data_IF_900933899003
#
_entry.id   IF_900933899003
#
_cell.length_a   1.000
_cell.length_b   1.000
_cell.length_c   1.000
_cell.angle_alpha   90.00
_cell.angle_beta   90.00
_cell.angle_gamma   90.00
#
_symmetry.space_group_name_H-M   'P 1'
#
loop_
_entity.id
_entity.type
_entity.pdbx_description
1 polymer ?
#
# COMPACT_ATOMS: atom_id res chain seq x y z
N UNK A 1 -7.05 -5.27 15.12
CA UNK A 1 -6.65 -4.09 16.02
C UNK A 1 -5.02 -3.84 16.19
N UNK A 2 -4.71 -2.81 15.73
CA UNK A 2 -3.43 -2.12 15.79
C UNK A 2 -3.03 -2.67 17.10
N UNK A 3 -1.55 -3.13 17.17
CA UNK A 3 -0.81 -3.64 18.42
C UNK A 3 0.67 -3.14 18.51
N UNK A 4 0.84 -2.09 19.44
CA UNK A 4 2.22 -1.52 18.76
C UNK A 4 3.32 -2.36 19.92
N UNK A 5 4.70 -2.35 18.99
CA UNK A 5 5.67 -2.96 19.57
C UNK A 5 6.30 -2.51 20.42
N UNK A 6 6.07 -1.10 20.97
CA UNK A 6 6.34 -0.53 22.49
C UNK A 6 5.76 -0.16 23.56
N UNK A 7 6.02 0.55 24.99
CA UNK A 7 4.87 0.59 25.86
C UNK A 7 3.75 1.81 25.29
N UNK A 8 4.08 2.55 24.48
CA UNK A 8 3.49 3.67 23.86
C UNK A 8 3.24 3.56 22.85
N UNK A 9 2.07 4.44 22.34
CA UNK A 9 1.16 4.26 21.05
C UNK A 9 1.87 5.10 20.44
N UNK A 10 2.12 5.21 19.11
CA UNK A 10 3.27 6.20 18.37
C UNK A 10 2.07 7.44 17.90
N UNK A 11 2.37 8.54 18.31
CA UNK A 11 1.33 9.52 17.24
C UNK A 11 1.62 9.03 15.53
N UNK A 12 0.60 8.89 15.25
CA UNK A 12 -0.05 9.01 13.71
C UNK A 12 -0.52 9.93 13.02
N UNK A 13 -1.07 10.94 14.19
CA UNK A 13 -1.69 12.11 13.61
C UNK A 13 -1.35 12.58 12.18
N UNK A 14 -2.24 12.86 11.46
CA UNK A 14 -2.06 13.35 9.76
C UNK A 14 -0.92 12.86 8.94
N UNK A 15 -1.00 11.70 9.33
CA UNK A 15 0.24 10.99 8.63
C UNK A 15 -0.84 10.33 7.30
N UNK A 16 0.22 9.92 6.53
CA UNK A 16 -0.93 8.60 5.56
C UNK A 16 -0.57 7.62 5.02
N UNK A 17 -1.74 6.68 5.15
CA UNK A 17 -1.30 5.55 5.40
C UNK A 17 -1.22 4.90 4.17
N UNK A 18 -0.20 3.99 3.45
CA UNK A 18 -0.14 3.26 2.34
C UNK A 18 -0.14 2.05 2.75
N UNK A 19 -1.10 1.47 2.28
CA UNK A 19 -1.15 -0.49 2.02
C UNK A 19 -1.52 -0.81 0.48
N UNK A 20 -0.85 -2.34 0.76
CA UNK A 20 -1.09 -2.80 -0.53
C UNK A 20 -2.68 -3.65 -0.52
N UNK A 21 -3.33 -4.11 -2.27
CA UNK A 21 -4.40 -4.59 -1.86
C UNK A 21 -3.68 -6.08 -2.15
N UNK A 22 -4.24 -7.50 -2.13
CA UNK A 22 -3.70 -8.66 -1.96
C UNK A 22 -5.13 -8.83 -3.35
N UNK A 23 -4.39 -8.75 -4.85
CA UNK A 23 -4.61 -8.77 -5.58
C UNK A 23 -3.98 -9.28 -7.19
N UNK A 24 -4.57 -9.38 -8.45
CA UNK A 24 -3.40 -10.20 -9.30
C UNK A 24 -1.98 -9.73 -9.54
N UNK A 25 -1.24 -10.88 -9.82
CA UNK A 25 0.46 -10.68 -9.41
C UNK A 25 0.76 -10.18 -8.10
N UNK A 26 0.25 -9.75 -6.97
CA UNK A 26 0.45 -8.91 -6.04
C UNK A 26 1.42 -7.94 -5.42
N UNK A 27 1.06 -6.80 -7.10
CA UNK A 27 2.25 -6.10 -6.93
C UNK A 27 2.01 -4.98 -5.90
N UNK A 28 1.15 -4.73 -5.41
CA UNK A 28 1.06 -4.12 -4.30
C UNK A 28 2.15 -4.44 -3.23
N UNK A 29 2.58 -5.31 -2.84
CA UNK A 29 3.14 -5.86 -1.50
C UNK A 29 4.65 -5.45 -1.29
N UNK A 30 5.44 -6.26 -3.33
CA UNK A 30 6.53 -5.60 -3.05
C UNK A 30 7.09 -4.05 -3.38
N UNK A 31 5.67 -3.82 -3.65
CA UNK A 31 5.82 -2.12 -3.82
C UNK A 31 5.94 -1.54 -2.09
N UNK A 32 5.04 -1.87 -1.33
CA UNK A 32 4.99 -1.45 -0.21
C UNK A 32 6.55 -2.08 0.62
N UNK A 33 6.94 -3.19 -0.08
CA UNK A 33 8.59 -3.65 0.74
C UNK A 33 9.51 -2.68 0.45
N UNK A 34 9.15 -2.31 -0.84
CA UNK A 34 10.23 -1.21 -1.48
C UNK A 34 10.01 0.09 -0.52
N UNK A 35 8.94 0.46 -0.79
CA UNK A 35 8.81 1.66 0.26
C UNK A 35 9.73 1.61 1.71
N UNK A 36 9.12 0.57 2.30
CA UNK A 36 9.85 -0.18 3.75
C UNK A 36 10.86 0.61 3.63
N UNK A 37 11.88 -0.08 2.43
CA UNK A 37 13.15 -0.60 2.47
C UNK A 37 13.73 1.04 2.31
N UNK A 38 13.27 1.45 1.34
CA UNK A 38 13.71 2.85 0.53
C UNK A 38 13.87 3.70 1.68
N UNK A 39 12.81 3.70 2.64
CA UNK A 39 12.66 5.17 3.41
C UNK A 39 13.26 4.45 4.92
N UNK A 40 13.93 3.41 4.86
CA UNK A 40 14.36 2.80 6.13
C UNK A 40 13.35 3.05 7.41
N UNK A 41 11.81 2.63 6.67
CA UNK A 41 10.57 2.57 7.45
C UNK A 41 10.67 1.99 8.96
N UNK A 42 11.15 2.23 9.95
CA UNK A 42 10.93 1.39 10.98
C UNK A 42 9.46 0.97 11.72
N UNK A 43 9.55 -0.47 11.81
CA UNK A 43 8.03 -1.59 12.45
C UNK A 43 7.60 -0.73 13.77
N UNK A 44 6.17 -0.43 14.04
CA UNK A 44 5.91 0.29 14.98
C UNK A 44 4.77 -0.80 15.75
N UNK A 45 4.02 -1.93 14.87
CA UNK A 45 3.36 -2.58 15.57
C UNK A 45 2.97 -3.68 14.73
N UNK A 46 2.07 -4.10 14.62
CA UNK A 46 1.27 -4.88 13.93
C UNK A 46 0.08 -5.07 14.29
N UNK A 47 -0.68 -5.16 12.67
CA UNK A 47 -2.21 -5.33 13.02
C UNK A 47 -3.19 -6.94 13.41
N UNK A 48 -3.41 -7.49 14.25
CA UNK A 48 -3.70 -8.33 14.77
C UNK A 48 -4.67 -8.33 14.74
N UNK A 49 -5.65 -9.43 13.79
CA UNK A 49 -6.37 -9.80 12.95
C UNK A 49 -6.78 -11.74 12.67
N UNK A 50 -8.07 -11.92 12.81
CA UNK A 50 -8.45 -13.33 12.70
C UNK A 50 -8.56 -13.37 10.81
N UNK A 51 -8.38 -11.87 10.02
CA UNK A 51 -8.74 -12.48 8.61
C UNK A 51 -7.75 -13.03 7.98
N UNK A 52 -6.50 -12.78 8.46
CA UNK A 52 -5.81 -13.39 7.14
C UNK A 52 -5.11 -14.76 7.70
N UNK A 53 -4.08 -15.22 7.40
CA UNK A 53 -3.74 -16.91 7.26
C UNK A 53 -2.57 -16.57 8.51
N UNK A 54 -2.37 -16.88 9.11
CA UNK A 54 -1.24 -16.86 10.19
C UNK A 54 0.37 -17.40 9.27
N UNK A 55 1.09 -16.30 9.55
CA UNK A 55 2.58 -17.03 9.05
C UNK A 55 3.40 -16.16 10.25
N UNK A 56 4.80 -16.82 10.06
CA UNK A 56 6.22 -16.29 10.73
C UNK A 56 6.83 -16.75 9.71
N UNK A 57 8.25 -15.81 9.81
CA UNK A 57 9.27 -15.93 8.88
C UNK A 57 10.18 -14.97 9.39
N UNK A 58 11.61 -14.99 8.69
CA UNK A 58 12.34 -14.00 8.98
C UNK A 58 11.96 -12.76 8.60
N UNK A 59 12.94 -11.46 9.05
CA UNK A 59 12.56 -10.10 8.88
C UNK A 59 13.06 -10.14 7.27
N UNK A 60 12.28 -9.55 6.24
CA UNK A 60 12.71 -9.50 5.09
C UNK A 60 13.57 -8.09 4.82
N UNK A 61 13.22 -7.43 5.57
CA UNK A 61 14.16 -5.98 5.63
C UNK A 61 15.26 -5.84 6.67
N UNK A 62 15.93 -6.64 6.89
CA UNK A 62 17.21 -7.53 7.55
C UNK A 62 18.30 -7.03 6.40
N UNK A 63 18.88 -5.81 6.87
CA UNK A 63 19.78 -5.06 6.22
C UNK A 63 21.59 -5.31 7.32
N UNK A 64 21.12 -5.49 8.94
CA UNK A 64 21.76 -5.27 9.92
C UNK A 64 21.41 -6.71 10.75
N UNK A 65 22.81 -7.18 11.39
CA UNK A 65 22.63 -8.23 12.25
C UNK A 65 21.72 -8.20 13.39
N UNK A 66 21.58 -6.96 14.27
CA UNK A 66 20.79 -6.36 14.94
C UNK A 66 19.12 -7.12 14.38
N UNK A 67 18.90 -6.70 13.05
CA UNK A 67 17.29 -6.49 12.30
C UNK A 67 16.90 -8.23 12.07
N UNK A 68 18.50 -8.88 11.85
CA UNK A 68 18.43 -10.17 11.58
C UNK A 68 17.55 -11.38 12.16
N UNK A 69 17.57 -11.13 13.48
CA UNK A 69 16.72 -11.92 14.50
C UNK A 69 15.34 -11.39 14.68
N UNK A 70 14.79 -10.38 14.30
CA UNK A 70 13.30 -10.17 13.85
C UNK A 70 12.80 -11.12 13.17
N UNK A 71 11.29 -11.41 13.55
CA UNK A 71 10.55 -12.32 13.06
C UNK A 71 9.11 -11.42 12.34
N UNK A 72 9.28 -11.47 10.50
CA UNK A 72 8.18 -11.19 10.56
C UNK A 72 6.57 -11.84 10.68
N UNK A 73 5.57 -11.43 10.74
CA UNK A 73 4.39 -11.94 10.49
C UNK A 73 3.66 -11.48 9.61
N UNK A 74 2.05 -11.56 9.66
CA UNK A 74 1.06 -11.33 8.36
C UNK A 74 0.50 -9.96 8.16
N UNK A 75 0.59 -9.42 9.39
CA UNK A 75 -0.13 -7.60 8.86
C UNK A 75 1.43 -6.97 9.73
N UNK A 76 2.23 -6.47 9.69
CA UNK A 76 2.96 -5.37 10.17
C UNK A 76 2.80 -3.83 9.73
N UNK A 77 2.72 -2.83 10.54
CA UNK A 77 3.41 -1.39 10.49
C UNK A 77 4.24 -0.91 10.69
N UNK A 78 4.82 -0.03 9.45
CA UNK A 78 6.27 0.70 9.83
C UNK A 78 5.59 1.80 9.43
N UNK A 79 6.30 2.92 9.95
CA UNK A 79 6.33 4.36 9.76
C UNK A 79 7.85 5.29 9.84
N UNK A 80 7.14 6.28 9.03
CA UNK A 80 8.25 7.17 8.70
C UNK A 80 8.25 8.46 9.35
N UNK A 81 8.30 8.35 10.57
CA UNK A 81 7.74 9.65 11.20
C UNK A 81 8.51 11.42 10.23
N UNK A 82 9.77 11.28 9.50
CA UNK A 82 9.83 12.15 8.68
C UNK A 82 9.20 12.32 7.35
N UNK A 83 8.69 11.87 7.08
CA UNK A 83 7.53 11.65 6.09
C UNK A 83 6.38 11.69 6.30
N UNK A 84 5.64 12.06 7.74
CA UNK A 84 4.16 11.94 7.99
C UNK A 84 3.99 10.15 7.24
N UNK A 85 4.50 9.52 7.19
CA UNK A 85 4.41 8.12 6.54
C UNK A 85 3.91 6.59 6.80
N UNK A 86 3.01 6.32 6.40
CA UNK A 86 2.21 4.73 7.76
C UNK A 86 2.22 3.67 6.10
N UNK A 87 3.35 2.87 6.90
CA UNK A 87 2.86 1.37 5.86
C UNK A 87 2.38 0.26 6.33
N UNK A 88 1.20 -0.12 6.07
CA UNK A 88 0.94 -1.48 6.44
C UNK A 88 0.87 -2.40 5.36
N UNK A 89 2.12 -3.15 5.68
CA UNK A 89 2.44 -4.96 4.65
C UNK A 89 1.90 -5.86 5.45
N UNK A 90 1.07 -6.39 4.52
CA UNK A 90 0.34 -7.57 4.10
C UNK A 90 1.01 -9.07 3.86
N UNK A 91 1.17 -9.95 4.17
CA UNK A 91 2.23 -10.88 3.33
C UNK A 91 1.51 -12.40 3.46
N UNK A 92 -0.15 -12.21 3.76
CA UNK A 92 -0.59 -13.41 3.73
C UNK A 92 -1.80 -13.04 3.01
N UNK A 93 -2.74 -13.80 2.33
CA UNK A 93 -4.18 -13.98 1.94
C UNK A 93 -5.14 -13.53 3.16
N UNK A 94 -6.30 -12.84 2.51
CA UNK A 94 -7.42 -13.19 3.42
C UNK A 94 -8.04 -14.42 3.53
N UNK A 95 -8.40 -14.78 4.39
CA UNK A 95 -9.76 -15.85 4.50
C UNK A 95 -10.56 -15.99 4.08
N UNK A 96 -11.29 -16.42 3.48
CA UNK A 96 -12.80 -16.40 2.53
C UNK A 96 -13.75 -15.62 3.66
N UNK A 97 -14.08 -14.72 2.67
CA UNK A 97 -15.42 -13.96 3.21
C UNK A 97 -14.99 -13.30 4.51
N UNK A 98 -13.54 -12.62 5.07
CA UNK A 98 -13.36 -12.07 6.32
C UNK A 98 -12.59 -10.58 5.51
N UNK A 99 -12.42 -10.46 4.41
CA UNK A 99 -12.34 -9.26 3.87
C UNK A 99 -13.13 -7.95 4.24
N UNK A 100 -14.08 -8.23 4.22
CA UNK A 100 -15.26 -7.13 5.04
C UNK A 100 -14.93 -6.50 6.35
N UNK A 101 -14.52 -7.84 7.12
CA UNK A 101 -14.49 -7.50 8.52
C UNK A 101 -13.02 -7.06 9.18
N UNK A 102 -11.93 -7.46 8.32
CA UNK A 102 -10.33 -6.64 7.84
C UNK A 102 -10.63 -5.34 7.73
N UNK A 103 -11.65 -4.36 6.80
CA UNK A 103 -11.86 -3.60 6.16
C UNK A 103 -12.33 -2.35 7.14
N UNK A 104 -13.51 -3.06 7.69
CA UNK A 104 -14.41 -2.75 9.05
C UNK A 104 -12.96 -2.24 10.25
N UNK A 105 -12.04 -3.23 10.69
CA UNK A 105 -11.11 -3.08 11.58
C UNK A 105 -9.76 -1.68 11.65
N UNK A 106 -9.94 -2.16 9.89
CA UNK A 106 -8.91 -1.27 9.63
C UNK A 106 -9.73 0.50 9.65
N UNK A 107 -10.58 0.33 9.20
CA UNK A 107 -11.23 1.89 9.03
C UNK A 107 -11.14 2.26 10.23
N UNK A 108 -11.74 1.54 11.07
CA UNK A 108 -12.22 1.86 12.86
C UNK A 108 -10.50 2.26 13.33
N UNK A 109 -9.58 1.67 12.95
CA UNK A 109 -7.78 1.93 13.50
C UNK A 109 -7.77 3.43 12.93
N UNK A 110 -7.99 3.52 11.33
CA UNK A 110 -7.20 5.03 10.74
C UNK A 110 -8.36 6.40 11.63
N UNK A 111 -9.89 5.85 11.84
CA UNK A 111 -10.09 6.73 12.23
C UNK A 111 -9.72 6.87 13.83
N UNK A 112 -9.78 6.12 14.54
CA UNK A 112 -8.82 6.46 15.96
C UNK A 112 -7.69 7.03 16.54
N UNK A 113 -7.08 6.42 14.96
CA UNK A 113 -5.38 7.25 14.67
C UNK A 113 -5.42 8.27 14.53
N UNK A 114 -6.34 8.78 13.92
CA UNK A 114 -6.23 10.68 13.14
C UNK A 114 -5.24 10.79 11.90
N UNK A 115 -5.63 9.40 11.34
CA UNK A 115 -4.74 9.47 9.94
C UNK A 115 -5.62 9.98 8.61
N UNK A 116 -4.83 11.09 8.06
CA UNK A 116 -5.50 12.37 7.45
C UNK A 116 -5.92 11.07 5.54
N UNK A 117 -5.66 10.22 5.58
CA UNK A 117 -5.61 9.72 3.99
C UNK A 117 -5.14 8.26 4.13
N UNK A 118 -5.35 7.62 3.33
CA UNK A 118 -5.50 6.20 2.92
C UNK A 118 -4.55 6.25 1.22
N UNK A 119 -3.84 5.58 1.15
CA UNK A 119 -3.14 5.05 -0.38
C UNK A 119 -3.20 3.51 -0.34
N UNK A 120 -3.58 3.02 -1.86
CA UNK A 120 -3.81 1.69 -1.52
C UNK A 120 -3.20 1.05 -2.84
N UNK A 121 -2.20 0.48 -2.71
CA UNK A 121 -1.48 0.31 -4.14
C UNK A 121 -1.99 -0.99 -4.37
N UNK A 122 -2.29 -1.37 -5.92
CA UNK A 122 -3.08 -2.21 -6.79
C UNK A 122 -2.64 -2.82 -8.12
N UNK A 123 -3.07 -3.50 -8.30
CA UNK A 123 -3.03 -3.89 -9.76
C UNK A 123 -4.40 -5.10 -10.37
N UNK A 124 -4.68 -4.85 -11.82
CA UNK A 124 -5.76 -5.79 -12.49
C UNK A 124 -4.95 -6.14 -13.81
N UNK A 125 -6.20 -6.81 -14.46
CA UNK A 125 -5.51 -7.75 -15.33
C UNK A 125 -5.54 -6.83 -16.89
N UNK A 126 -4.33 -6.75 -17.67
CA UNK A 126 -3.98 -6.11 -18.93
C UNK A 126 -4.89 -5.96 -20.09
N UNK A 127 -6.25 -6.97 -20.01
CA UNK A 127 -7.11 -7.43 -20.64
C UNK A 127 -8.20 -6.63 -20.48
N UNK A 128 -8.20 -6.12 -19.08
CA UNK A 128 -9.36 -5.11 -18.93
C UNK A 128 -9.03 -3.68 -19.47
N UNK A 129 -7.88 -3.53 -20.02
CA UNK A 129 -7.15 -2.28 -20.56
C UNK A 129 -7.85 -2.48 -22.12
N UNK A 130 -8.64 -1.36 -22.07
CA UNK A 130 -9.37 -1.51 -23.83
C UNK A 130 -8.61 -0.68 -24.68
N UNK A 131 -8.92 -1.18 -26.01
CA UNK A 131 -7.59 -1.21 -27.09
C UNK A 131 -7.14 0.10 -27.33
N UNK A 132 -8.32 1.45 -27.41
CA UNK A 132 -8.18 2.40 -27.42
C UNK A 132 -7.24 3.33 -26.51
N UNK A 133 -6.49 2.46 -25.53
CA UNK A 133 -5.73 3.16 -24.39
C UNK A 133 -4.13 3.23 -24.23
N UNK A 134 -3.53 1.86 -25.23
CA UNK A 134 -2.00 1.89 -25.28
C UNK A 134 -0.99 2.85 -25.09
N UNK A 135 -1.94 4.11 -25.92
CA UNK A 135 -1.11 5.64 -25.63
C UNK A 135 -0.94 6.49 -24.51
N UNK A 136 -1.83 5.86 -23.70
CA UNK A 136 -2.04 6.43 -22.18
C UNK A 136 -0.28 5.94 -21.12
N UNK A 137 -0.33 6.25 -19.89
CA UNK A 137 0.44 5.82 -18.68
C UNK A 137 -0.70 4.12 -18.17
N UNK A 138 0.06 3.31 -18.01
CA UNK A 138 -0.14 2.16 -17.61
C UNK A 138 -1.37 2.20 -15.90
N UNK A 139 -0.96 3.46 -15.42
CA UNK A 139 -1.47 3.64 -14.24
C UNK A 139 -2.82 4.47 -14.58
N UNK A 140 -3.73 3.88 -13.25
CA UNK A 140 -4.94 4.46 -13.11
C UNK A 140 -4.87 4.95 -11.55
N UNK A 141 -6.31 5.87 -11.30
CA UNK A 141 -6.69 6.27 -9.90
C UNK A 141 -8.13 5.84 -9.73
N UNK A 142 -8.63 5.69 -8.41
CA UNK A 142 -9.99 5.94 -7.87
C UNK A 142 -9.69 6.93 -6.47
N UNK A 143 -10.59 7.82 -6.75
CA UNK A 143 -10.48 8.55 -5.64
C UNK A 143 -12.00 8.48 -5.03
N UNK A 144 -11.73 9.18 -3.63
CA UNK A 144 -13.22 9.15 -2.83
C UNK A 144 -13.52 10.79 -2.75
N UNK A 145 -14.55 11.32 -3.16
CA UNK A 145 -14.83 12.61 -3.78
C UNK A 145 -14.24 13.58 -3.09
N UNK A 146 -13.84 13.28 -1.46
CA UNK A 146 -13.26 14.48 -0.68
C UNK A 146 -11.47 14.64 -0.73
N UNK A 147 -11.24 13.85 -2.21
CA UNK A 147 -9.45 14.26 -2.77
C UNK A 147 -9.93 15.17 -3.66
N UNK A 148 -8.73 16.55 -3.50
CA UNK A 148 -8.64 16.97 -4.70
C UNK A 148 -8.32 16.45 -6.13
N UNK A 149 -8.95 16.98 -7.24
CA UNK A 149 -8.75 16.59 -8.45
C UNK A 149 -6.83 16.56 -9.02
N UNK A 150 -6.33 17.10 -8.32
CA UNK A 150 -5.13 17.55 -8.35
C UNK A 150 -4.36 16.16 -9.12
N UNK A 151 -4.74 14.84 -8.97
CA UNK A 151 -3.71 13.70 -9.71
C UNK A 151 -4.70 13.57 -11.02
N UNK A 152 -5.54 14.74 -11.89
CA UNK A 152 -6.44 14.30 -13.19
C UNK A 152 -5.20 14.51 -14.08
N UNK A 153 -4.06 14.17 -14.25
CA UNK A 153 -3.28 13.57 -14.97
C UNK A 153 -2.92 12.41 -15.84
N UNK A 154 -3.88 11.42 -15.74
CA UNK A 154 -4.43 10.16 -15.93
C UNK A 154 -5.90 10.26 -15.89
N UNK A 155 -6.31 9.55 -17.00
CA UNK A 155 -7.55 9.15 -17.04
C UNK A 155 -8.31 8.21 -15.78
N UNK A 156 -9.39 8.71 -15.30
CA UNK A 156 -10.01 8.09 -13.97
C UNK A 156 -10.46 6.65 -15.06
N UNK A 157 -10.33 5.87 -13.64
CA UNK A 157 -10.87 4.04 -14.65
C UNK A 157 -12.71 4.65 -14.75
N UNK A 158 -13.04 4.05 -15.76
CA UNK A 158 -14.74 4.06 -16.05
C UNK A 158 -15.03 2.48 -15.27
N UNK A 159 -16.08 2.86 -14.41
CA UNK A 159 -16.86 1.72 -13.72
C UNK A 159 -16.15 0.09 -13.72
N UNK A 160 -15.07 0.00 -12.71
CA UNK A 160 -14.92 -1.28 -13.33
C UNK A 160 -15.54 -2.28 -11.96
N UNK A 161 -15.75 -3.39 -11.96
CA UNK A 161 -16.87 -3.88 -11.21
C UNK A 161 -16.01 -4.15 -9.95
N UNK A 162 -16.53 -3.92 -8.75
CA UNK A 162 -16.06 -3.72 -7.68
C UNK A 162 -16.20 -5.30 -7.02
N UNK A 163 -16.49 -6.21 -7.98
CA UNK A 163 -15.90 -7.44 -7.57
C UNK A 163 -14.27 -7.98 -7.27
N UNK A 164 -13.50 -7.28 -8.18
CA UNK A 164 -12.41 -7.31 -8.39
C UNK A 164 -11.24 -7.09 -7.72
N UNK A 165 -11.65 -5.98 -6.74
CA UNK A 165 -10.88 -5.22 -5.66
C UNK A 165 -11.40 -5.66 -4.25
N UNK A 166 -11.18 -6.77 -4.39
CA UNK A 166 -10.60 -7.53 -2.29
C UNK A 166 -10.96 -6.14 -0.98
N UNK A 167 -10.37 -5.13 -1.27
CA UNK A 167 -10.64 -4.00 -0.77
C UNK A 167 -11.46 -2.57 -1.62
N UNK A 168 -12.68 -3.01 -1.14
CA UNK A 168 -13.58 -2.03 -2.19
C UNK A 168 -13.71 -0.43 -1.66
N UNK A 169 -13.49 0.31 -2.47
CA UNK A 169 -13.62 1.91 -2.42
C UNK A 169 -14.53 1.91 -1.42
N UNK A 170 -15.87 1.51 -1.22
CA UNK A 170 -17.13 1.39 -0.31
C UNK A 170 -16.52 1.68 0.95
N UNK A 171 -15.62 1.23 1.31
CA UNK A 171 -14.88 1.44 2.77
C UNK A 171 -15.26 2.96 3.28
N UNK A 172 -14.97 3.64 2.19
CA UNK A 172 -14.61 4.85 2.30
C UNK A 172 -14.99 6.03 3.22
N UNK A 173 -16.28 5.68 4.34
CA UNK A 173 -17.30 6.76 4.91
C UNK A 173 -16.15 7.67 5.90
N UNK A 174 -16.02 8.57 5.19
CA UNK A 174 -15.35 10.00 5.98
C UNK A 174 -14.42 9.74 6.04
N UNK A 175 -13.20 8.84 5.39
CA UNK A 175 -11.59 8.68 5.31
C UNK A 175 -11.03 9.23 3.56
N UNK A 176 -10.32 10.00 3.11
CA UNK A 176 -10.04 10.08 2.08
C UNK A 176 -9.07 9.58 1.50
N UNK A 177 -9.25 8.90 0.72
CA UNK A 177 -9.18 7.51 0.29
C UNK A 177 -8.48 7.25 -1.50
N UNK A 178 -7.37 7.14 -1.75
CA UNK A 178 -7.08 7.01 -2.98
C UNK A 178 -6.40 5.35 -3.59
N UNK A 179 -6.72 4.72 -4.91
CA UNK A 179 -6.09 3.81 -4.91
C UNK A 179 -5.22 4.38 -6.28
N UNK A 180 -4.50 3.75 -6.30
CA UNK A 180 -3.15 3.64 -7.40
C UNK A 180 -2.77 2.25 -8.27
N UNK A 181 -3.47 1.70 -9.37
CA UNK A 181 -3.68 0.76 -9.93
C UNK A 181 -2.93 0.86 -11.12
N UNK A 182 -2.34 -0.19 -11.12
CA UNK A 182 -1.56 -0.89 -12.81
C UNK A 182 -2.20 -1.82 -13.25
N UNK A 183 -2.01 -1.84 -14.44
CA UNK A 183 -2.67 -3.04 -15.55
C UNK A 183 -1.14 -3.78 -15.78
N UNK A 184 -1.40 -5.24 -15.19
CA UNK A 184 -0.43 -6.17 -15.43
C UNK A 184 -0.82 -7.30 -16.83
N UNK A 185 0.26 -7.46 -17.16
CA UNK A 185 0.14 -9.18 -17.70
C UNK A 185 0.65 -10.20 -16.51
N UNK A 186 0.11 -11.59 -16.47
CA UNK A 186 0.53 -12.18 -15.76
C UNK A 186 2.28 -12.75 -15.28
N UNK A 187 2.77 -12.53 -15.05
CA UNK A 187 4.12 -13.05 -14.57
C UNK A 187 5.34 -12.28 -13.76
N UNK A 188 6.48 -11.81 -13.60
CA UNK A 188 7.32 -10.94 -12.79
C UNK A 188 6.61 -9.74 -12.45
N UNK A 189 6.25 -10.07 -11.04
CA UNK A 189 5.72 -8.34 -10.32
C UNK A 189 6.72 -7.34 -10.23
N UNK A 190 8.01 -7.38 -10.33
CA UNK A 190 8.79 -6.69 -9.68
C UNK A 190 8.87 -5.39 -10.60
N UNK A 191 9.34 -5.58 -11.73
CA UNK A 191 8.98 -4.23 -12.55
C UNK A 191 7.99 -3.85 -12.50
N UNK A 192 6.62 -4.38 -12.00
CA UNK A 192 5.21 -3.99 -12.02
C UNK A 192 5.41 -2.98 -10.72
N UNK A 193 6.11 -3.60 -9.95
CA UNK A 193 5.94 -2.82 -8.31
C UNK A 193 7.03 -1.50 -8.70
N UNK A 194 8.19 -1.77 -8.94
CA UNK A 194 9.15 -0.58 -9.30
C UNK A 194 8.38 0.92 -10.00
N UNK A 195 7.44 0.28 -11.10
CA UNK A 195 6.74 1.30 -11.83
C UNK A 195 5.23 1.75 -10.89
N UNK A 196 4.87 1.45 -9.94
CA UNK A 196 3.70 1.56 -9.04
C UNK A 196 4.50 2.47 -8.14
N UNK A 197 5.61 2.22 -7.52
CA UNK A 197 6.42 3.21 -6.77
C UNK A 197 6.58 4.75 -7.68
N UNK A 198 7.27 4.24 -8.70
CA UNK A 198 7.75 5.51 -9.44
C UNK A 198 6.70 6.16 -9.93
N UNK A 199 5.91 5.87 -9.98
CA UNK A 199 4.16 7.03 -10.32
C UNK A 199 3.62 7.42 -8.94
N UNK A 200 3.92 6.49 -8.34
CA UNK A 200 3.27 6.98 -6.74
C UNK A 200 4.38 8.05 -6.55
N UNK A 201 5.34 7.96 -6.41
CA UNK A 201 6.51 8.72 -6.11
C UNK A 201 6.61 10.45 -6.78
N UNK A 202 5.99 10.67 -8.60
CA UNK A 202 5.92 11.51 -8.95
C UNK A 202 4.53 12.55 -7.95
N UNK A 203 4.27 11.69 -7.38
CA UNK A 203 2.97 12.78 -7.16
C UNK A 203 3.71 12.49 -5.20
N UNK A 204 3.28 11.77 -4.55
CA UNK A 204 4.01 12.14 -3.28
C UNK A 204 5.47 12.77 -2.81
N UNK A 205 6.36 12.76 -4.03
CA UNK A 205 7.91 13.00 -3.81
C UNK A 205 8.33 12.33 -2.47
N UNK A 206 8.30 11.17 -2.27
CA UNK A 206 8.80 10.38 -0.75
C UNK A 206 9.93 10.25 -1.04
N UNK A 207 10.83 9.22 -2.36
CA UNK A 207 11.68 8.95 -2.44
C UNK A 207 12.86 9.96 -3.55
N UNK A 208 13.85 10.69 -2.84
CA UNK A 208 14.33 11.56 -3.63
C UNK A 208 14.91 10.65 -4.85
N UNK A 209 14.90 11.15 -6.17
CA UNK A 209 16.33 10.93 -7.09
C UNK A 209 17.78 10.86 -6.82
N UNK A 210 17.83 9.57 -6.64
CA UNK A 210 19.06 9.54 -6.28
C UNK A 210 20.48 10.16 -7.51
N UNK A 211 21.51 11.53 -6.99
CA UNK A 211 21.74 11.66 -7.38
C UNK A 211 23.01 11.18 -8.26
N UNK A 212 22.76 10.85 -9.33
CA UNK A 212 23.67 9.98 -9.61
C UNK A 212 25.13 10.41 -9.53
N UNK A 213 25.57 9.70 -8.77
CA UNK A 213 27.56 9.44 -8.80
C UNK A 213 27.67 9.48 -10.22
N UNK A 214 28.39 10.73 -10.71
CA UNK A 214 28.82 10.72 -11.78
C UNK A 214 30.35 9.57 -11.53
N UNK A 215 30.16 8.59 -11.99
CA UNK A 215 31.29 7.74 -12.48
C UNK A 215 32.04 7.81 -13.64
N UNK A 216 32.69 8.16 -13.58
CA UNK A 216 34.12 8.49 -14.25
C UNK A 216 33.93 8.29 -15.93
#
# INVERSE_FOLDING_TARGET
MFVPCGDSVPDLKGCTLLMPAVCVGNVGQPAIDLIISKLNMCRIGYFSTDCLLPMVGNNPHATAEENSTELSINAEVCASPSKKLVALQLRSTFIKYKSKSFCEKLLSWVKSSDLSKVGVLSSSHSYLCDDLQPRSTPFRYLLTPSIPKEMEKSPCIPEIDDSEFRVSVRCSKGIPMAILLKFISEGDSIPDALGLVGYLNEWLQLIKPCSTETRF
#
